data_IF_223357204956
#
_entry.id   IF_223357204956
#
_cell.length_a   1.000
_cell.length_b   1.000
_cell.length_c   1.000
_cell.angle_alpha   90.00
_cell.angle_beta   90.00
_cell.angle_gamma   90.00
#
_symmetry.space_group_name_H-M   'P 1'
#
loop_
_entity.id
_entity.type
_entity.pdbx_description
1 polymer ?
#
# COMPACT_ATOMS: atom_id res chain seq x y z
N UNK A 1 20.33 -13.08 -35.06
CA UNK A 1 21.24 -12.94 -34.22
C UNK A 1 20.40 -12.20 -32.93
N UNK A 2 21.43 -12.69 -31.68
CA UNK A 2 20.91 -12.25 -30.47
C UNK A 2 22.88 -11.86 -30.10
N UNK A 3 22.51 -10.69 -28.71
CA UNK A 3 23.60 -10.11 -28.43
C UNK A 3 23.96 -10.83 -27.74
N UNK A 4 22.83 -11.35 -26.52
CA UNK A 4 23.87 -12.17 -25.44
C UNK A 4 22.65 -13.20 -25.28
N UNK A 5 23.31 -14.53 -25.19
CA UNK A 5 22.87 -16.26 -25.18
C UNK A 5 22.45 -16.42 -23.66
N UNK A 6 21.71 -17.05 -23.24
CA UNK A 6 21.60 -17.39 -21.66
C UNK A 6 21.14 -18.61 -21.48
N UNK A 7 22.28 -20.15 -20.90
CA UNK A 7 21.96 -21.16 -21.03
C UNK A 7 21.06 -21.24 -19.91
N UNK A 8 19.79 -21.91 -19.76
CA UNK A 8 18.90 -22.26 -18.54
C UNK A 8 18.79 -23.58 -18.21
N UNK A 9 19.45 -24.54 -19.07
CA UNK A 9 19.43 -25.95 -18.77
C UNK A 9 18.44 -26.24 -19.11
N UNK A 10 18.28 -27.38 -17.98
CA UNK A 10 16.78 -27.70 -17.48
C UNK A 10 15.86 -26.94 -17.08
N UNK A 11 16.19 -25.72 -16.65
CA UNK A 11 15.17 -24.65 -15.75
C UNK A 11 14.33 -24.36 -16.96
N UNK A 12 12.82 -24.54 -15.75
CA UNK A 12 11.48 -23.31 -16.93
C UNK A 12 11.86 -22.16 -17.01
N UNK A 13 11.56 -21.53 -17.38
CA UNK A 13 11.50 -19.54 -17.62
C UNK A 13 10.13 -19.00 -17.66
N UNK A 14 10.16 -18.41 -16.97
CA UNK A 14 8.51 -17.48 -16.84
C UNK A 14 8.81 -16.31 -16.75
N UNK A 15 7.62 -15.42 -17.01
CA UNK A 15 7.67 -14.21 -16.98
C UNK A 15 7.66 -13.56 -15.48
N UNK A 16 8.10 -12.27 -14.96
CA UNK A 16 8.63 -12.13 -13.60
C UNK A 16 7.23 -11.87 -13.21
N UNK A 17 7.38 -11.78 -11.47
CA UNK A 17 6.26 -11.36 -10.91
C UNK A 17 5.60 -9.63 -11.02
N UNK A 18 4.94 -9.10 -10.99
CA UNK A 18 4.52 -7.93 -10.59
C UNK A 18 3.91 -7.88 -9.52
N UNK A 19 4.61 -7.39 -8.34
CA UNK A 19 3.67 -6.99 -7.24
C UNK A 19 3.07 -5.73 -7.08
N UNK A 20 2.17 -5.48 -7.15
CA UNK A 20 1.42 -3.93 -7.37
C UNK A 20 1.01 -3.52 -6.07
N UNK A 21 1.20 -4.19 -4.79
CA UNK A 21 0.91 -3.86 -3.52
C UNK A 21 1.77 -3.85 -2.56
N UNK A 22 2.81 -2.95 -1.96
CA UNK A 22 3.69 -3.10 -0.74
C UNK A 22 3.97 -1.69 -0.70
N UNK A 23 4.63 -2.01 0.98
CA UNK A 23 5.28 -0.71 2.00
C UNK A 23 6.20 -1.29 1.95
N UNK A 24 7.39 -1.94 1.81
CA UNK A 24 8.38 -2.11 1.65
C UNK A 24 9.03 -1.11 2.53
N UNK A 25 9.63 0.04 2.28
CA UNK A 25 9.68 1.11 3.10
C UNK A 25 9.44 1.52 4.53
N UNK A 26 10.25 1.00 5.22
CA UNK A 26 9.77 0.77 6.72
C UNK A 26 10.84 0.22 7.89
N UNK A 27 10.53 0.76 8.88
CA UNK A 27 12.03 1.10 10.02
C UNK A 27 11.67 -0.08 10.86
N UNK A 28 12.50 -1.20 10.76
CA UNK A 28 12.44 -2.10 12.31
C UNK A 28 11.52 -3.45 11.82
N UNK A 29 10.77 -3.78 12.37
CA UNK A 29 9.46 -5.25 12.06
C UNK A 29 8.43 -5.17 13.49
N UNK A 30 7.61 -5.68 13.11
CA UNK A 30 6.66 -5.86 14.12
C UNK A 30 6.35 -6.84 14.75
N UNK A 31 7.39 -8.19 14.71
CA UNK A 31 7.59 -9.31 15.41
C UNK A 31 6.77 -9.82 16.23
N UNK A 32 6.80 -8.69 17.56
CA UNK A 32 6.32 -8.60 18.83
C UNK A 32 4.61 -8.38 18.64
N UNK A 33 4.73 -7.61 17.95
CA UNK A 33 2.71 -7.86 17.81
C UNK A 33 2.08 -9.00 16.88
N UNK A 34 2.74 -10.09 16.37
CA UNK A 34 2.47 -11.27 15.69
C UNK A 34 2.61 -12.41 16.74
N UNK A 35 3.60 -12.25 17.68
CA UNK A 35 3.83 -13.24 19.05
C UNK A 35 2.82 -12.76 19.86
N UNK A 36 1.59 -11.14 19.96
CA UNK A 36 0.49 -11.25 21.26
C UNK A 36 -0.52 -11.62 20.37
N UNK A 37 -0.32 -11.67 18.92
CA UNK A 37 -1.70 -12.51 18.51
C UNK A 37 -2.21 -13.60 18.65
N UNK A 38 -0.55 -14.35 18.73
CA UNK A 38 -0.64 -15.57 18.12
C UNK A 38 -0.87 -15.94 19.88
N UNK A 39 -1.16 -15.36 21.03
CA UNK A 39 -0.77 -15.24 23.01
C UNK A 39 -2.72 -14.60 23.03
N UNK A 40 -3.62 -14.65 21.77
CA UNK A 40 -5.09 -14.05 21.70
C UNK A 40 -5.07 -12.70 22.05
N UNK A 41 -4.50 -11.99 21.68
CA UNK A 41 -4.23 -9.94 22.30
C UNK A 41 -5.49 -9.98 20.81
N UNK A 42 -6.20 -9.03 21.06
CA UNK A 42 -6.93 -8.67 19.80
C UNK A 42 -6.01 -7.42 19.31
N UNK A 43 -6.62 -6.79 18.02
CA UNK A 43 -6.31 -6.42 17.37
C UNK A 43 -6.01 -4.39 17.83
N UNK A 44 -6.92 -4.31 18.89
CA UNK A 44 -7.28 -3.04 20.19
C UNK A 44 -6.86 -3.20 21.05
N UNK A 45 -6.32 -4.09 21.54
CA UNK A 45 -5.29 -4.72 22.47
C UNK A 45 -4.11 -4.49 21.97
N UNK A 46 -3.40 -4.56 21.33
CA UNK A 46 -2.13 -4.45 20.52
C UNK A 46 -1.97 -3.16 20.17
N UNK A 47 -3.00 -2.42 19.45
CA UNK A 47 -3.25 -1.15 19.41
C UNK A 47 -2.58 0.23 20.53
N UNK A 48 -3.57 -0.65 21.98
CA UNK A 48 -3.52 0.39 22.90
C UNK A 48 -1.82 0.09 23.41
N UNK A 49 -0.93 -0.68 23.39
CA UNK A 49 -0.13 -1.36 23.36
C UNK A 49 1.04 -0.80 22.72
N UNK A 50 0.82 0.48 21.69
CA UNK A 50 1.39 1.28 21.15
C UNK A 50 1.81 0.09 19.60
N UNK A 51 1.04 -0.45 19.21
CA UNK A 51 1.50 -1.28 18.07
C UNK A 51 0.57 -0.53 16.95
N UNK A 52 0.71 -1.25 15.79
CA UNK A 52 -0.19 -0.55 14.62
C UNK A 52 0.89 0.32 13.92
N UNK A 53 -0.09 0.90 12.86
CA UNK A 53 0.90 1.47 11.84
C UNK A 53 1.45 2.98 12.51
N UNK A 54 0.84 3.38 13.58
CA UNK A 54 1.36 4.92 14.85
C UNK A 54 2.87 4.20 15.34
N UNK A 55 3.37 2.66 15.87
CA UNK A 55 4.13 2.73 15.63
C UNK A 55 5.26 2.24 14.89
N UNK A 56 5.12 1.90 13.71
CA UNK A 56 6.11 2.25 12.38
C UNK A 56 6.37 3.23 12.04
N UNK A 57 5.45 4.18 12.69
CA UNK A 57 5.86 5.84 12.67
C UNK A 57 6.32 6.41 13.34
N UNK A 58 6.62 6.34 14.52
CA UNK A 58 7.37 6.35 15.69
C UNK A 58 8.69 6.14 15.20
N UNK A 59 9.34 4.90 14.75
CA UNK A 59 10.25 4.44 14.51
C UNK A 59 10.98 4.68 13.24
N UNK A 60 9.73 4.80 12.35
CA UNK A 60 10.79 5.63 11.34
C UNK A 60 11.01 7.04 11.21
N UNK A 61 10.51 7.88 12.03
CA UNK A 61 10.64 9.48 12.77
C UNK A 61 12.19 9.17 13.12
N UNK A 62 12.57 8.24 14.23
CA UNK A 62 14.02 7.98 14.67
C UNK A 62 15.19 7.72 13.27
N UNK A 63 14.36 7.49 12.46
CA UNK A 63 15.45 6.15 11.37
C UNK A 63 16.13 7.01 10.32
N UNK A 64 17.07 7.05 9.98
CA UNK A 64 17.85 8.08 9.10
C UNK A 64 17.09 7.29 7.63
N UNK A 65 17.58 8.30 6.41
CA UNK A 65 17.20 8.31 5.00
C UNK A 65 17.98 7.04 4.74
N UNK A 66 19.69 7.18 5.25
CA UNK A 66 20.68 5.94 4.77
C UNK A 66 20.09 4.59 5.28
N UNK A 67 19.91 4.60 6.94
CA UNK A 67 19.31 3.44 7.07
C UNK A 67 18.25 2.24 6.92
N UNK A 68 17.13 3.28 6.35
CA UNK A 68 15.75 3.16 5.84
C UNK A 68 16.04 2.50 4.34
N UNK A 69 17.17 3.35 3.50
CA UNK A 69 17.33 2.59 2.19
C UNK A 69 18.17 1.48 2.42
N UNK A 70 18.59 0.79 3.26
CA UNK A 70 19.73 0.41 3.63
C UNK A 70 18.38 -0.95 4.13
N UNK A 71 18.08 -1.24 5.03
CA UNK A 71 17.10 -2.12 5.62
C UNK A 71 15.91 -2.35 4.14
N UNK A 72 15.58 -1.21 2.83
CA UNK A 72 14.75 -1.26 1.96
C UNK A 72 15.46 -2.11 0.99
N UNK A 73 16.38 -2.00 0.69
CA UNK A 73 17.41 -2.76 -0.27
C UNK A 73 17.30 -3.99 -0.13
N UNK A 74 17.38 -4.35 1.58
CA UNK A 74 17.30 -6.13 1.94
C UNK A 74 16.36 -6.60 1.30
N UNK A 75 15.30 -5.53 1.45
CA UNK A 75 14.02 -6.50 1.38
C UNK A 75 13.75 -6.73 -0.23
N UNK A 76 14.33 -5.95 -1.23
CA UNK A 76 14.46 -5.88 -2.25
C UNK A 76 15.38 -6.87 -3.34
N UNK A 77 15.86 -7.32 -2.33
CA UNK A 77 17.10 -8.66 -2.82
C UNK A 77 15.94 -9.66 -2.42
N UNK A 78 15.61 -10.13 -1.24
CA UNK A 78 14.41 -10.68 -1.04
C UNK A 78 13.54 -11.27 -2.35
N UNK A 79 12.67 -9.94 -2.22
CA UNK A 79 11.69 -10.31 -3.34
C UNK A 79 12.43 -10.81 -4.73
N UNK A 80 13.10 -10.07 -4.99
CA UNK A 80 14.16 -10.44 -6.52
C UNK A 80 14.37 -12.04 -6.64
N UNK A 81 15.02 -12.16 -5.39
CA UNK A 81 15.44 -14.12 -5.44
C UNK A 81 14.15 -14.82 -5.49
N UNK A 82 12.66 -14.16 -5.42
CA UNK A 82 11.13 -14.89 -5.22
C UNK A 82 11.00 -14.58 -6.61
N UNK A 83 12.10 -14.21 -7.73
CA UNK A 83 11.00 -13.91 -9.18
C UNK A 83 10.29 -12.47 -8.99
N UNK A 84 10.45 -11.75 -8.42
CA UNK A 84 9.54 -10.47 -8.80
C UNK A 84 10.36 -8.73 -8.95
N UNK A 85 10.17 -8.80 -10.68
CA UNK A 85 10.66 -8.08 -11.50
C UNK A 85 9.60 -6.50 -11.35
N UNK A 86 8.69 -6.58 -10.92
CA UNK A 86 8.24 -4.87 -10.78
C UNK A 86 7.32 -4.96 -9.33
N UNK A 87 7.75 -3.65 -8.96
CA UNK A 87 6.92 -3.65 -7.40
C UNK A 87 6.30 -2.08 -7.31
N UNK A 88 5.33 -2.09 -6.55
CA UNK A 88 4.72 -0.70 -6.07
C UNK A 88 5.21 -0.65 -5.11
N UNK A 89 5.65 0.61 -4.71
CA UNK A 89 6.30 0.79 -3.43
C UNK A 89 5.41 2.21 -2.79
N UNK A 90 4.69 1.69 -1.57
CA UNK A 90 3.46 3.06 -0.72
C UNK A 90 5.08 3.71 0.10
N UNK A 91 4.71 5.11 0.44
CA UNK A 91 4.93 5.77 1.45
C UNK A 91 3.77 5.51 2.50
N UNK A 92 3.33 6.00 3.79
CA UNK A 92 2.06 5.67 4.75
C UNK A 92 3.01 5.66 5.87
N UNK A 93 3.79 5.49 6.23
CA UNK A 93 4.34 5.49 7.65
C UNK A 93 4.85 6.47 8.41
N UNK A 94 5.10 7.71 7.26
CA UNK A 94 5.49 8.86 7.73
C UNK A 94 4.84 9.62 8.61
N UNK A 95 3.67 9.81 8.32
CA UNK A 95 2.11 10.91 8.31
C UNK A 95 3.12 12.05 9.08
N UNK A 96 4.12 12.50 8.58
CA UNK A 96 4.05 13.69 8.58
C UNK A 96 4.72 14.00 7.00
N UNK A 97 4.91 15.38 6.86
CA UNK A 97 5.28 16.15 5.61
C UNK A 97 7.01 15.73 5.19
N UNK A 98 7.73 15.54 6.61
CA UNK A 98 9.10 15.38 6.15
C UNK A 98 9.63 14.22 6.06
N UNK A 99 8.66 13.04 7.02
CA UNK A 99 9.03 11.69 6.81
C UNK A 99 8.28 10.65 5.69
N UNK A 100 7.25 11.53 5.17
CA UNK A 100 6.24 11.33 3.61
C UNK A 100 7.76 11.25 2.89
N UNK A 101 8.14 12.36 2.64
CA UNK A 101 9.18 12.89 1.79
C UNK A 101 10.40 11.97 1.87
N UNK A 102 10.69 11.87 3.33
CA UNK A 102 11.82 10.66 3.56
C UNK A 102 11.99 9.56 2.57
N UNK A 103 10.96 8.56 3.07
CA UNK A 103 10.25 7.62 2.54
C UNK A 103 10.08 7.74 0.97
N UNK A 104 9.62 8.31 0.36
CA UNK A 104 9.57 8.75 -1.35
C UNK A 104 11.09 8.84 -1.73
N UNK A 105 11.62 9.89 -1.05
CA UNK A 105 13.32 10.13 -1.30
C UNK A 105 13.84 8.38 -1.40
N UNK A 106 13.42 7.74 -0.52
CA UNK A 106 14.29 6.38 -0.62
C UNK A 106 13.86 5.44 -1.50
N UNK A 107 12.07 5.51 -1.91
CA UNK A 107 11.36 4.61 -3.28
C UNK A 107 12.22 5.38 -4.74
N UNK A 108 12.71 6.53 -4.56
CA UNK A 108 13.51 6.78 -5.82
C UNK A 108 14.95 6.19 -6.02
N UNK A 109 15.68 6.19 -4.48
CA UNK A 109 16.84 5.82 -4.18
C UNK A 109 17.03 3.96 -4.93
N UNK A 110 15.77 3.56 -4.32
CA UNK A 110 16.05 2.41 -4.72
C UNK A 110 15.53 2.12 -6.13
N UNK A 111 14.19 2.56 -6.37
CA UNK A 111 14.45 2.73 -8.34
C UNK A 111 15.80 3.22 -9.22
N UNK A 112 16.47 3.72 -8.96
CA UNK A 112 17.94 3.71 -9.60
C UNK A 112 19.06 2.89 -9.52
N UNK A 113 18.85 2.10 -8.17
CA UNK A 113 19.69 1.37 -7.21
C UNK A 113 19.43 -0.13 -7.95
N UNK A 114 18.16 -0.41 -8.53
CA UNK A 114 17.86 -2.03 -8.45
C UNK A 114 17.67 -2.18 -9.70
N UNK A 115 17.75 -3.76 -10.23
CA UNK A 115 17.18 -3.63 -11.84
C UNK A 115 16.08 -3.99 -12.18
N UNK A 116 14.93 -3.79 -11.08
CA UNK A 116 13.64 -4.13 -10.97
C UNK A 116 12.64 -2.51 -11.28
N UNK A 117 11.71 -3.02 -12.19
CA UNK A 117 10.42 -1.63 -12.22
C UNK A 117 10.16 -1.57 -10.92
N UNK A 118 10.26 -0.22 -10.35
CA UNK A 118 9.51 0.45 -8.71
C UNK A 118 8.30 1.80 -9.62
N UNK A 119 6.68 1.60 -8.86
CA UNK A 119 6.77 2.07 -8.97
C UNK A 119 6.36 2.94 -7.66
N UNK A 120 6.23 4.27 -7.59
CA UNK A 120 5.69 4.99 -6.10
C UNK A 120 4.76 5.47 -5.60
N UNK A 121 3.76 5.11 -4.37
CA UNK A 121 2.20 5.71 -4.54
C UNK A 121 2.64 6.22 -3.26
N UNK A 122 2.07 7.72 -3.15
CA UNK A 122 1.75 8.83 -1.75
C UNK A 122 0.45 8.01 -1.26
N UNK A 123 0.95 7.97 0.34
CA UNK A 123 0.28 6.73 0.79
C UNK A 123 -0.16 7.53 2.27
N UNK A 124 -0.12 9.24 2.66
CA UNK A 124 -0.30 9.80 3.54
C UNK A 124 -1.36 10.33 4.54
N UNK A 125 -2.31 9.07 4.28
CA UNK A 125 -3.65 9.16 4.54
C UNK A 125 -3.85 7.27 4.50
N UNK A 126 -2.62 7.39 5.09
CA UNK A 126 -2.60 5.60 5.99
C UNK A 126 -3.05 5.51 7.12
N UNK A 127 -3.26 6.16 8.02
CA UNK A 127 -3.68 6.89 9.32
C UNK A 127 -3.18 8.18 9.36
N UNK A 128 -4.12 8.63 10.39
CA UNK A 128 -4.66 10.09 11.12
C UNK A 128 -3.28 9.94 12.24
N UNK A 129 -1.74 11.02 12.14
CA UNK A 129 -0.39 11.12 12.80
C UNK A 129 -0.73 11.28 13.62
N UNK A 130 -0.11 10.99 14.88
CA UNK A 130 -0.24 11.62 16.67
C UNK A 130 -0.43 13.01 17.14
N UNK A 131 0.37 13.77 15.80
CA UNK A 131 0.54 15.06 16.48
C UNK A 131 -1.44 15.71 15.74
N UNK A 132 -2.22 14.96 15.01
CA UNK A 132 -3.70 15.57 14.96
C UNK A 132 -4.40 14.75 15.71
N UNK A 133 -4.02 13.92 16.30
CA UNK A 133 -5.18 12.90 17.00
C UNK A 133 -6.26 13.59 17.79
N UNK A 134 -7.55 13.37 17.14
CA UNK A 134 -8.90 14.01 17.82
C UNK A 134 -9.29 15.04 16.41
N UNK A 135 -8.09 14.95 15.27
CA UNK A 135 -8.26 16.58 14.08
C UNK A 135 -8.12 15.84 12.68
N UNK A 136 -8.95 14.80 12.54
CA UNK A 136 -8.51 14.22 11.73
C UNK A 136 -9.04 14.85 10.34
N UNK A 137 -9.73 15.74 10.18
CA UNK A 137 -10.28 17.23 9.36
C UNK A 137 -9.09 17.68 9.34
N UNK A 138 -8.23 17.94 10.01
CA UNK A 138 -6.91 18.90 9.67
C UNK A 138 -5.96 18.43 9.54
N UNK A 139 -5.81 17.28 9.28
CA UNK A 139 -4.90 16.00 9.03
C UNK A 139 -5.46 15.82 7.65
N UNK A 140 -6.50 15.87 7.08
CA UNK A 140 -6.53 15.58 5.58
C UNK A 140 -6.59 17.16 4.77
N UNK A 141 -6.98 18.30 5.93
CA UNK A 141 -5.92 19.36 5.18
C UNK A 141 -4.84 19.65 4.42
N UNK A 142 -4.26 18.96 5.83
CA UNK A 142 -2.70 19.42 5.67
C UNK A 142 -2.19 18.21 4.28
N UNK A 143 -2.81 17.01 4.38
CA UNK A 143 -2.42 15.91 3.56
C UNK A 143 -2.74 16.46 2.05
N UNK A 144 -4.36 17.43 1.80
CA UNK A 144 -4.21 17.83 0.35
C UNK A 144 -3.55 18.93 0.28
N UNK A 145 -3.25 20.29 1.22
CA UNK A 145 -2.39 21.55 0.94
C UNK A 145 -1.12 21.07 1.12
N UNK A 146 -0.29 20.50 1.57
CA UNK A 146 0.79 20.95 1.85
C UNK A 146 1.82 19.31 1.49
N UNK A 147 1.39 18.51 1.74
CA UNK A 147 2.26 17.34 1.24
C UNK A 147 1.68 16.46 0.14
N UNK A 148 0.50 16.45 -0.47
CA UNK A 148 0.38 16.74 -1.59
C UNK A 148 1.37 17.26 -2.86
N UNK A 149 0.95 18.47 -3.08
CA UNK A 149 2.00 19.46 -3.40
C UNK A 149 3.17 19.14 -3.17
N UNK A 150 4.26 18.97 -2.21
CA UNK A 150 5.08 18.87 -2.08
C UNK A 150 5.89 18.01 -2.66
N UNK A 151 4.90 16.40 -2.36
CA UNK A 151 5.54 15.30 -3.44
C UNK A 151 5.51 15.34 -4.72
N UNK A 152 4.41 16.14 -5.61
CA UNK A 152 3.97 16.38 -6.89
C UNK A 152 5.55 17.37 -7.15
N UNK A 153 5.64 18.40 -6.26
CA UNK A 153 7.14 19.18 -6.70
C UNK A 153 8.28 18.67 -6.72
N UNK A 154 8.76 17.74 -6.30
CA UNK A 154 9.79 16.61 -6.45
C UNK A 154 9.46 15.64 -6.98
N UNK A 155 8.34 15.87 -8.01
CA UNK A 155 7.91 14.23 -8.52
C UNK A 155 8.53 12.83 -8.13
N UNK A 156 7.99 12.76 -7.04
CA UNK A 156 8.69 11.52 -5.83
C UNK A 156 7.68 10.61 -6.70
N UNK A 157 6.16 10.58 -6.94
CA UNK A 157 5.24 9.55 -6.77
C UNK A 157 4.57 9.59 -8.16
N UNK A 158 3.86 8.90 -8.44
CA UNK A 158 2.68 8.22 -9.63
C UNK A 158 1.97 8.50 -9.18
N UNK A 159 1.37 7.61 -7.65
CA UNK A 159 0.20 7.63 -7.68
C UNK A 159 -0.10 8.05 -5.82
N UNK A 160 -1.39 8.42 -5.79
CA UNK A 160 -1.76 8.77 -4.62
C UNK A 160 -3.03 7.57 -3.85
N UNK A 161 -2.80 6.94 -2.81
CA UNK A 161 -3.42 5.99 -2.33
C UNK A 161 -4.17 6.50 -0.81
N UNK A 162 -5.31 6.20 -0.23
CA UNK A 162 -6.18 6.58 0.39
C UNK A 162 -6.51 5.13 1.50
N UNK A 163 -6.37 4.75 2.75
CA UNK A 163 -6.94 4.03 3.28
C UNK A 163 -8.16 3.74 4.12
N UNK A 164 -9.48 3.89 3.01
CA UNK A 164 -10.65 3.91 3.49
C UNK A 164 -11.49 2.94 3.36
N UNK A 165 -11.69 2.93 5.13
CA UNK A 165 -11.87 1.75 5.94
C UNK A 165 -12.99 2.48 6.99
N UNK A 166 -13.88 1.59 7.47
CA UNK A 166 -14.09 2.08 8.89
C UNK A 166 -13.20 2.37 9.94
N UNK A 167 -12.86 3.60 10.76
CA UNK A 167 -12.11 3.56 11.58
C UNK A 167 -10.71 4.23 11.13
N UNK A 168 -10.85 4.60 9.78
CA UNK A 168 -9.69 5.07 9.21
C UNK A 168 -10.26 6.65 8.59
N UNK A 169 -10.43 6.82 6.98
CA UNK A 169 -10.47 7.82 5.90
C UNK A 169 -12.16 7.48 5.45
N UNK A 170 -13.38 8.44 6.00
CA UNK A 170 -14.26 8.63 5.06
C UNK A 170 -14.75 8.49 3.45
N UNK A 171 -15.27 8.05 2.80
CA UNK A 171 -15.34 7.96 1.19
C UNK A 171 -15.43 9.98 0.98
N UNK A 172 -15.93 10.88 1.96
CA UNK A 172 -15.73 11.87 1.99
C UNK A 172 -14.42 12.96 1.78
N UNK A 173 -13.57 12.14 3.05
CA UNK A 173 -12.37 12.47 2.82
C UNK A 173 -11.24 12.04 1.49
N UNK A 174 -12.04 10.57 1.99
CA UNK A 174 -11.15 10.33 0.25
C UNK A 174 -11.20 10.38 -0.73
N UNK A 175 -12.47 11.57 -1.38
CA UNK A 175 -12.62 11.89 -2.58
C UNK A 175 -12.20 13.33 -2.47
N UNK A 176 -12.06 14.08 -1.60
CA UNK A 176 -11.19 15.27 -1.20
C UNK A 176 -10.03 14.62 -1.52
N UNK A 177 -9.12 14.15 -0.83
CA UNK A 177 -7.36 13.46 -1.18
C UNK A 177 -7.28 13.22 -2.18
N UNK A 178 -8.11 12.03 -3.37
CA UNK A 178 -8.29 12.07 -4.38
C UNK A 178 -7.94 13.03 -5.43
N UNK A 179 -8.97 14.11 -5.47
CA UNK A 179 -9.41 15.13 -6.05
C UNK A 179 -8.08 15.90 -6.06
N UNK A 180 -7.47 16.34 -4.75
CA UNK A 180 -6.40 17.24 -4.60
C UNK A 180 -4.81 16.26 -5.48
N UNK A 181 -4.58 14.97 -5.18
CA UNK A 181 -3.94 14.35 -6.06
C UNK A 181 -4.05 14.28 -7.79
N UNK A 182 -5.41 14.51 -8.33
CA UNK A 182 -5.50 14.03 -9.62
C UNK A 182 -5.18 15.91 -9.78
N UNK A 183 -5.57 16.97 -9.37
CA UNK A 183 -4.85 18.47 -9.71
C UNK A 183 -3.72 18.44 -9.91
N UNK A 184 -2.79 17.28 -9.04
CA UNK A 184 -1.30 17.41 -8.97
C UNK A 184 -0.36 16.13 -9.90
N UNK A 185 -1.40 15.68 -10.86
CA UNK A 185 -1.32 14.42 -11.92
C UNK A 185 -0.82 13.31 -11.17
N UNK A 186 -1.53 12.95 -9.67
CA UNK A 186 -1.22 11.99 -9.34
C UNK A 186 -2.32 10.73 -9.94
N UNK A 187 -2.70 9.37 -10.11
CA UNK A 187 -3.52 8.83 -10.38
C UNK A 187 -3.95 8.21 -9.14
N UNK A 188 -5.39 7.71 -8.92
CA UNK A 188 -5.81 6.97 -7.78
C UNK A 188 -5.72 5.73 -7.75
N UNK A 189 -4.94 4.75 -6.13
CA UNK A 189 -4.89 4.01 -6.04
C UNK A 189 -6.11 3.91 -4.19
N UNK A 190 -6.65 2.87 -4.17
CA UNK A 190 -7.37 3.01 -2.73
C UNK A 190 -6.90 1.66 -2.05
N UNK A 191 -7.24 1.40 -0.87
CA UNK A 191 -7.23 0.15 0.28
C UNK A 191 -8.70 0.90 0.52
N UNK A 192 -9.51 -0.59 -0.09
CA UNK A 192 -10.91 -1.05 0.87
C UNK A 192 -11.38 -1.96 0.69
N UNK A 193 -12.43 -2.39 1.75
CA UNK A 193 -13.25 -2.87 2.31
C UNK A 193 -12.41 -3.98 3.00
N UNK A 194 -11.45 -3.72 3.78
CA UNK A 194 -10.64 -4.70 4.30
C UNK A 194 -11.16 -5.24 5.80
N UNK A 195 -11.70 -4.29 6.11
CA UNK A 195 -12.24 -3.93 7.34
C UNK A 195 -13.73 -4.34 7.53
N UNK A 196 -14.40 -3.67 6.80
CA UNK A 196 -15.76 -3.11 6.57
C UNK A 196 -15.93 -2.89 5.18
N UNK A 197 -17.29 -3.01 4.93
CA UNK A 197 -18.32 -2.49 3.51
C UNK A 197 -18.23 -0.84 3.23
N UNK A 198 -16.77 -0.35 3.14
CA UNK A 198 -16.65 1.05 3.73
C UNK A 198 -17.09 1.80 2.63
N UNK A 199 -17.33 1.57 1.33
CA UNK A 199 -17.86 2.35 0.39
C UNK A 199 -16.59 2.94 -0.76
N UNK A 200 -15.11 2.35 -0.37
CA UNK A 200 -13.69 2.62 -0.67
C UNK A 200 -14.08 2.82 -2.68
N UNK A 201 -14.66 1.00 -2.72
CA UNK A 201 -14.48 0.59 -4.28
C UNK A 201 -15.16 1.64 -5.18
N UNK A 202 -16.20 2.38 -4.53
CA UNK A 202 -17.65 2.51 -5.29
C UNK A 202 -16.69 4.44 -5.47
N UNK A 203 -15.62 4.72 -4.52
CA UNK A 203 -15.28 5.99 -4.87
C UNK A 203 -14.04 6.00 -5.43
N UNK A 204 -13.15 4.73 -5.41
CA UNK A 204 -12.36 4.15 -6.45
C UNK A 204 -12.79 4.23 -8.17
N UNK A 205 -13.81 3.49 -7.74
CA UNK A 205 -14.10 3.62 -9.42
C UNK A 205 -14.61 4.99 -10.15
N UNK A 206 -15.32 6.14 -8.95
CA UNK A 206 -15.67 7.23 -9.30
C UNK A 206 -14.35 8.33 -10.05
N UNK A 207 -13.55 7.77 -9.34
CA UNK A 207 -11.92 8.74 -9.72
C UNK A 207 -11.11 7.87 -10.65
N UNK A 208 -11.32 6.90 -11.26
CA UNK A 208 -10.66 6.03 -11.92
C UNK A 208 -9.14 5.57 -11.70
N UNK A 209 -9.51 5.11 -10.65
CA UNK A 209 -8.44 4.45 -9.67
C UNK A 209 -8.21 3.35 -10.08
N UNK A 210 -6.61 2.96 -10.40
CA UNK A 210 -5.67 1.92 -11.14
C UNK A 210 -5.71 0.74 -10.55
N UNK A 211 -5.85 0.38 -9.36
CA UNK A 211 -7.23 -0.24 -8.35
C UNK A 211 -7.39 -0.16 -6.97
N UNK A 212 -8.69 -0.67 -6.38
CA UNK A 212 -9.09 -1.13 -5.18
C UNK A 212 -8.19 -2.35 -5.25
N UNK A 213 -7.49 -2.06 -3.44
CA UNK A 213 -6.95 -3.52 -3.09
C UNK A 213 -7.51 -3.91 -1.58
N UNK A 214 -6.95 -5.01 -1.27
CA UNK A 214 -7.73 -5.73 -0.17
C UNK A 214 -9.13 -6.50 -0.50
N UNK A 215 -10.11 -5.72 -0.58
CA UNK A 215 -11.54 -6.47 -1.11
C UNK A 215 -11.81 -7.86 0.04
N UNK A 216 -11.58 -7.80 0.80
CA UNK A 216 -12.12 -8.81 1.86
C UNK A 216 -13.90 -9.07 2.33
N UNK A 217 -13.99 -7.88 2.84
CA UNK A 217 -15.35 -7.76 2.81
C UNK A 217 -16.36 -7.08 1.45
N UNK A 218 -15.91 -7.38 0.44
CA UNK A 218 -16.57 -7.34 -1.14
C UNK A 218 -17.65 -8.03 -1.31
N UNK A 219 -19.09 -7.10 -1.24
CA UNK A 219 -20.43 -7.89 -1.78
C UNK A 219 -20.56 -7.63 -3.36
N UNK A 220 -21.74 -8.68 -3.77
CA UNK A 220 -22.19 -8.60 -5.10
C UNK A 220 -22.59 -6.83 -5.72
N UNK A 221 -22.49 -5.73 -4.81
CA UNK A 221 -22.26 -4.40 -5.35
C UNK A 221 -21.31 -3.73 -5.52
N UNK A 222 -20.23 -4.51 -4.82
CA UNK A 222 -18.87 -4.02 -5.21
C UNK A 222 -18.25 -4.41 -6.55
N UNK A 223 -18.69 -5.63 -6.67
CA UNK A 223 -18.37 -6.89 -7.94
C UNK A 223 -19.34 -6.21 -9.42
N UNK A 224 -20.51 -5.47 -8.82
CA UNK A 224 -20.77 -5.26 -9.92
C UNK A 224 -20.70 -3.91 -10.11
N UNK A 225 -20.17 -2.57 -9.15
CA UNK A 225 -19.57 -1.48 -9.56
C UNK A 225 -18.72 -1.88 -10.49
N UNK A 226 -17.61 -2.45 -10.37
CA UNK A 226 -16.37 -2.74 -10.91
C UNK A 226 -16.53 -3.11 -12.47
N UNK A 227 -17.58 -3.75 -12.97
CA UNK A 227 -18.17 -4.59 -14.24
C UNK A 227 -17.61 -3.43 -14.96
N UNK A 228 -17.15 -3.46 -16.27
CA UNK A 228 -16.83 -2.41 -17.57
C UNK A 228 -16.10 -1.58 -16.85
N UNK A 229 -15.49 -1.28 -15.70
CA UNK A 229 -14.49 -0.36 -15.68
C UNK A 229 -12.94 -0.79 -15.66
N UNK A 230 -12.24 -0.04 -15.85
CA UNK A 230 -10.63 -0.23 -16.29
C UNK A 230 -9.67 -0.21 -14.33
N UNK A 231 -10.54 -0.11 -13.48
CA UNK A 231 -10.41 -0.33 -11.82
C UNK A 231 -10.01 -1.46 -11.78
N UNK A 232 -8.47 -1.83 -11.30
CA UNK A 232 -7.97 -3.42 -11.13
C UNK A 232 -8.87 -3.59 -9.77
N UNK A 233 -9.33 -4.24 -9.85
CA UNK A 233 -9.76 -5.65 -8.31
C UNK A 233 -8.33 -6.28 -8.24
N UNK A 234 -7.34 -5.83 -6.90
CA UNK A 234 -6.41 -6.68 -5.95
C UNK A 234 -6.72 -7.18 -4.75
N UNK A 235 -6.76 -8.65 -4.73
CA UNK A 235 -6.39 -8.85 -3.60
C UNK A 235 -5.31 -9.66 -2.90
N UNK A 236 -5.48 -9.16 -1.39
CA UNK A 236 -4.17 -9.11 -0.77
C UNK A 236 -4.11 -10.68 0.30
N UNK A 237 -3.95 -12.15 -0.36
CA UNK A 237 -4.19 -13.05 0.66
C UNK A 237 -3.49 -13.31 1.43
N UNK A 238 -2.32 -12.90 1.81
CA UNK A 238 -1.27 -12.86 2.70
C UNK A 238 -1.68 -12.15 3.55
N UNK A 239 -2.03 -10.88 3.83
CA UNK A 239 -2.69 -9.91 4.75
C UNK A 239 -3.78 -10.69 5.28
N UNK A 240 -4.89 -11.31 4.23
CA UNK A 240 -6.06 -12.12 5.14
C UNK A 240 -5.59 -13.13 6.06
N UNK A 241 -4.60 -14.10 5.47
CA UNK A 241 -4.02 -15.15 6.11
C UNK A 241 -3.55 -14.96 7.36
N UNK A 242 -2.31 -13.87 7.65
CA UNK A 242 -1.95 -13.44 8.50
C UNK A 242 -2.84 -12.71 9.40
N UNK A 243 -3.84 -11.75 9.19
CA UNK A 243 -4.90 -11.73 10.25
C UNK A 243 -5.45 -12.53 10.58
N UNK A 244 -5.75 -13.41 10.03
CA UNK A 244 -7.03 -14.06 10.29
C UNK A 244 -8.50 -14.09 9.59
N UNK A 245 -8.39 -13.34 9.24
CA UNK A 245 -9.88 -12.61 8.84
C UNK A 245 -10.17 -13.04 7.14
N UNK A 246 -11.44 -13.30 6.80
CA UNK A 246 -11.80 -13.66 5.55
C UNK A 246 -10.90 -13.33 4.47
N UNK A 247 -10.81 -14.05 3.01
CA UNK A 247 -10.39 -13.65 2.00
C UNK A 247 -11.62 -13.07 1.10
N UNK A 248 -10.81 -12.46 0.18
CA UNK A 248 -11.32 -11.49 -0.63
C UNK A 248 -12.03 -12.52 -1.59
N UNK A 249 -13.19 -12.22 -1.98
CA UNK A 249 -14.10 -13.12 -3.06
C UNK A 249 -13.43 -13.58 -4.51
N UNK A 250 -12.32 -13.72 -4.68
CA UNK A 250 -11.35 -13.31 -5.87
C UNK A 250 -12.11 -14.51 -7.38
N UNK A 251 -12.70 -15.67 -6.54
CA UNK A 251 -13.63 -17.06 -7.41
C UNK A 251 -14.73 -15.80 -8.10
N UNK A 252 -15.54 -15.46 -6.96
CA UNK A 252 -16.49 -14.61 -7.60
C UNK A 252 -16.36 -13.31 -8.33
N UNK A 253 -15.25 -12.52 -8.55
CA UNK A 253 -14.97 -11.87 -8.96
C UNK A 253 -14.81 -11.96 -10.40
N UNK A 254 -13.69 -13.46 -10.58
CA UNK A 254 -13.76 -14.01 -12.03
C UNK A 254 -15.10 -14.52 -12.44
N UNK A 255 -15.56 -15.09 -12.00
CA UNK A 255 -16.93 -15.73 -12.51
C UNK A 255 -17.86 -14.68 -12.97
N UNK A 256 -17.58 -13.25 -12.40
CA UNK A 256 -18.21 -12.30 -12.84
C UNK A 256 -17.52 -11.24 -14.03
N UNK A 257 -16.27 -12.72 -14.21
CA UNK A 257 -15.92 -11.64 -15.97
C UNK A 257 -14.48 -10.27 -15.29
N UNK A 258 -14.58 -10.21 -14.06
CA UNK A 258 -13.01 -9.19 -13.81
C UNK A 258 -12.18 -9.95 -14.13
N UNK A 259 -11.11 -9.09 -14.07
CA UNK A 259 -9.40 -9.41 -13.91
C UNK A 259 -9.28 -9.37 -12.76
N UNK A 260 -8.27 -10.01 -11.81
CA UNK A 260 -7.91 -9.97 -10.73
C UNK A 260 -6.59 -9.70 -10.33
N UNK A 261 -6.16 -8.66 -9.60
CA UNK A 261 -4.52 -8.87 -9.39
C UNK A 261 -4.76 -9.68 -8.31
N UNK A 262 -3.49 -10.01 -8.08
CA UNK A 262 -3.06 -10.88 -6.51
C UNK A 262 -1.43 -9.61 -6.13
N UNK A 263 -1.37 -9.20 -4.55
CA UNK A 263 -0.31 -8.33 -4.42
C UNK A 263 0.22 -9.32 -3.34
N UNK A 264 1.40 -9.07 -2.68
CA UNK A 264 1.98 -9.20 -1.44
C UNK A 264 1.27 -9.01 0.00
N UNK A 265 0.79 -7.21 -0.25
CA UNK A 265 1.37 -6.39 0.72
C UNK A 265 2.15 -6.57 1.90
N UNK A 266 3.42 -7.11 1.28
CA UNK A 266 4.69 -6.63 1.99
C UNK A 266 4.79 -5.70 3.32
N UNK A 267 4.25 -5.78 3.95
CA UNK A 267 4.71 -5.02 5.09
C UNK A 267 5.38 -5.23 6.89
N UNK A 268 5.36 -4.59 7.76
CA UNK A 268 5.83 -5.04 9.08
C UNK A 268 5.04 -5.84 9.66
N UNK A 269 3.66 -5.52 9.69
CA UNK A 269 2.30 -5.85 10.36
C UNK A 269 1.34 -7.13 9.75
N UNK A 270 1.00 -7.17 8.79
CA UNK A 270 0.03 -7.94 8.05
C UNK A 270 0.41 -8.92 7.38
N UNK A 271 1.65 -8.39 6.77
CA UNK A 271 2.42 -9.45 5.98
C UNK A 271 4.14 -9.02 5.58
N UNK A 272 4.38 -9.71 6.62
CA UNK A 272 6.46 -9.22 7.04
C UNK A 272 6.57 -10.68 6.23
#
# INVERSE_FOLDING_TARGET
EADERADAGDRWLFPSFCDAHTHLVYAGSREQEFLDKINGLSYEEIARRGGGILNSADRLHETSEEELFRQAMERIDEIIRMGTGCVEIKSGYGLRLEDELKMLRVIRRIRRSSPIGVKATFLGAHAVGREYAGRQSEYVDHVCRDMIPAVAREGLAELVDVFCDEGFFTVEETARILEAGRRHGLTAKIHANELAVSGGVQVGVRFGATSVDHLERTTDVEIEALRGTRTMPTGLPGASFFLGIPYAPVRRMIDAGLGVALATDYNPGSSP
#
